data_IF_125180884141
#
_entry.id   IF_125180884141
#
_cell.length_a   1.000
_cell.length_b   1.000
_cell.length_c   1.000
_cell.angle_alpha   90.00
_cell.angle_beta   90.00
_cell.angle_gamma   90.00
#
_symmetry.space_group_name_H-M   'P 1'
#
loop_
_entity.id
_entity.type
_entity.pdbx_description
1 polymer ?
#
# COMPACT_ATOMS: atom_id res chain seq x y z
N UNK A 1 7.71 17.89 11.61
CA UNK A 1 7.50 16.52 10.64
C UNK A 1 6.39 16.79 10.08
N UNK A 2 6.13 15.97 8.90
CA UNK A 2 5.64 16.12 7.48
C UNK A 2 4.52 15.00 7.91
N UNK A 3 3.95 14.53 9.00
CA UNK A 3 2.62 13.49 8.98
C UNK A 3 1.64 13.89 9.08
N UNK A 4 0.69 14.01 8.72
CA UNK A 4 -1.03 14.51 8.91
C UNK A 4 -1.21 13.18 9.13
N UNK A 5 -2.62 12.87 9.95
CA UNK A 5 -3.99 11.75 9.71
C UNK A 5 -4.30 11.51 8.24
N UNK A 6 -4.34 12.01 7.61
CA UNK A 6 -4.81 12.18 5.99
C UNK A 6 -3.66 10.96 5.27
N UNK A 7 -1.99 11.06 5.52
CA UNK A 7 -1.10 10.74 5.17
C UNK A 7 -1.36 9.63 5.10
N UNK A 8 -2.08 8.37 5.22
CA UNK A 8 -2.24 6.74 4.59
C UNK A 8 -3.58 7.07 3.51
N UNK A 9 -3.89 7.86 3.55
CA UNK A 9 -5.07 8.37 2.35
C UNK A 9 -4.20 9.20 1.35
N UNK A 10 -3.59 9.52 1.33
CA UNK A 10 -2.39 10.18 0.24
C UNK A 10 -1.60 9.14 -0.32
N UNK A 11 -1.45 8.33 0.66
CA UNK A 11 -0.44 6.85 0.20
C UNK A 11 -1.30 6.06 -0.81
N UNK A 12 -2.82 5.80 -0.31
CA UNK A 12 -3.72 4.94 -1.56
C UNK A 12 -3.70 5.89 -2.40
N UNK A 13 -4.14 7.09 -2.81
CA UNK A 13 -4.39 7.66 -3.72
C UNK A 13 -3.25 7.19 -4.91
N UNK A 14 -1.94 7.23 -4.68
CA UNK A 14 -0.93 6.96 -5.63
C UNK A 14 -0.77 5.57 -5.19
N UNK A 15 -0.84 4.64 -4.94
CA UNK A 15 -1.32 3.50 -5.29
C UNK A 15 -2.30 3.10 -6.54
N UNK A 16 -3.52 3.74 -5.90
CA UNK A 16 -4.60 3.32 -7.23
C UNK A 16 -3.87 4.38 -8.40
N UNK A 17 -3.39 5.52 -8.76
CA UNK A 17 -2.65 6.12 -9.78
C UNK A 17 -1.88 5.18 -10.37
N UNK A 18 -0.72 4.49 -9.21
CA UNK A 18 0.32 2.99 -10.06
C UNK A 18 -0.63 1.80 -10.76
N UNK A 19 -1.48 1.47 -9.81
CA UNK A 19 -3.10 0.32 -10.33
C UNK A 19 -3.21 1.15 -11.92
N UNK A 20 -3.57 2.09 -12.18
CA UNK A 20 -3.88 2.70 -13.31
C UNK A 20 -3.23 2.33 -14.54
N UNK A 21 -1.65 3.23 -13.98
CA UNK A 21 -0.63 2.94 -15.22
C UNK A 21 -0.19 1.17 -15.29
N UNK A 22 -0.49 0.69 -14.59
CA UNK A 22 -0.14 -0.90 -14.62
C UNK A 22 -1.44 -1.46 -15.82
N UNK A 23 -2.66 -1.49 -14.98
CA UNK A 23 -3.74 -1.61 -16.41
C UNK A 23 -3.36 -1.02 -17.59
N UNK A 24 -2.71 0.13 -17.99
CA UNK A 24 -2.52 0.40 -18.90
C UNK A 24 -1.51 -0.09 -19.93
N UNK A 25 -0.40 -0.55 -18.87
CA UNK A 25 0.77 -1.31 -19.33
C UNK A 25 -0.03 -2.74 -19.74
N UNK A 26 -0.57 -3.64 -19.45
CA UNK A 26 -1.37 -4.78 -19.30
C UNK A 26 -2.03 -4.60 -20.59
N UNK A 27 -3.03 -3.58 -20.95
CA UNK A 27 -3.53 -3.46 -22.22
C UNK A 27 -2.44 -3.22 -23.62
N UNK A 28 -1.22 -2.44 -22.93
CA UNK A 28 -0.21 -2.58 -24.03
C UNK A 28 0.25 -3.68 -24.51
N UNK A 29 0.76 -4.82 -23.39
CA UNK A 29 1.65 -5.60 -23.51
C UNK A 29 0.40 -6.76 -24.35
N UNK A 30 -0.73 -7.09 -23.89
CA UNK A 30 -1.60 -7.65 -24.78
C UNK A 30 -2.22 -7.37 -26.09
N UNK A 31 -1.90 -5.97 -26.75
CA UNK A 31 -1.79 -5.37 -27.94
C UNK A 31 -0.92 -6.10 -28.40
N UNK A 32 0.43 -6.14 -27.88
CA UNK A 32 1.61 -6.60 -28.62
C UNK A 32 2.05 -8.37 -28.79
N UNK A 33 0.80 -8.71 -28.03
CA UNK A 33 1.09 -10.57 -28.02
C UNK A 33 2.24 -10.91 -26.76
N UNK A 34 2.41 -9.57 -25.97
CA UNK A 34 3.40 -10.45 -25.02
C UNK A 34 2.69 -11.33 -23.89
N UNK A 35 2.38 -12.28 -23.73
CA UNK A 35 2.17 -12.96 -22.70
C UNK A 35 2.85 -13.01 -21.74
N UNK A 36 4.27 -13.47 -21.45
CA UNK A 36 4.76 -13.12 -20.36
C UNK A 36 4.73 -12.14 -19.66
N UNK A 37 4.82 -10.92 -20.12
CA UNK A 37 4.74 -9.80 -19.29
C UNK A 37 3.04 -9.22 -19.33
N UNK A 38 2.11 -9.52 -19.82
CA UNK A 38 0.67 -9.79 -19.39
C UNK A 38 0.52 -10.35 -18.10
N UNK A 39 0.79 -11.77 -18.23
CA UNK A 39 0.46 -12.60 -17.32
C UNK A 39 1.31 -11.99 -15.95
N UNK A 40 2.84 -11.60 -15.73
CA UNK A 40 3.50 -10.94 -14.86
C UNK A 40 2.34 -9.47 -14.50
N UNK A 41 2.13 -8.82 -14.96
CA UNK A 41 1.29 -7.27 -15.44
C UNK A 41 -0.25 -8.18 -14.01
N UNK A 42 -0.90 -8.87 -14.34
CA UNK A 42 -2.22 -9.77 -13.64
C UNK A 42 -2.04 -9.90 -12.44
N UNK A 43 -0.83 -10.41 -12.39
CA UNK A 43 -0.48 -11.21 -10.94
C UNK A 43 -0.01 -9.56 -9.91
N UNK A 44 0.97 -8.55 -10.24
CA UNK A 44 1.20 -7.78 -9.64
C UNK A 44 -0.57 -7.16 -9.31
N UNK A 45 -1.08 -6.78 -10.69
CA UNK A 45 -2.47 -5.87 -10.23
C UNK A 45 -3.17 -6.63 -9.06
N UNK A 46 -3.16 -7.97 -9.28
CA UNK A 46 -4.48 -9.05 -7.78
C UNK A 46 -3.01 -8.76 -6.91
N UNK A 47 -2.33 -9.14 -6.58
CA UNK A 47 -1.72 -8.36 -5.54
C UNK A 47 -1.63 -7.25 -4.48
N UNK A 48 -1.88 -6.32 -5.52
CA UNK A 48 -1.89 -4.54 -5.24
C UNK A 48 -3.12 -4.97 -5.17
N UNK A 49 -4.10 -4.85 -5.69
CA UNK A 49 -6.03 -4.67 -5.32
C UNK A 49 -6.06 -5.84 -4.19
N UNK A 50 -5.59 -6.84 -3.18
CA UNK A 50 -5.42 -7.42 -2.44
C UNK A 50 -5.19 -6.69 -1.28
N UNK A 51 -3.72 -6.21 -1.49
CA UNK A 51 -3.15 -5.32 -0.56
C UNK A 51 -3.60 -3.96 -0.23
N UNK A 52 -4.40 -3.46 -1.30
CA UNK A 52 -4.99 -2.32 -1.41
C UNK A 52 -6.49 -3.01 0.02
N UNK A 53 -7.34 -3.71 -0.63
CA UNK A 53 -8.27 -3.95 0.64
C UNK A 53 -8.39 -4.44 1.59
N UNK A 54 -6.94 -5.14 1.65
CA UNK A 54 -7.09 -5.99 3.31
C UNK A 54 -5.96 -5.29 3.80
N UNK A 55 -5.51 -4.18 3.57
CA UNK A 55 -4.22 -3.70 4.43
C UNK A 55 -4.51 -2.14 4.62
N UNK A 56 -4.62 -1.41 2.97
CA UNK A 56 -4.50 -0.16 3.27
C UNK A 56 -5.54 0.82 3.05
N UNK A 57 -6.58 -0.02 2.73
CA UNK A 57 -7.77 0.84 2.75
C UNK A 57 -8.01 0.74 4.26
N UNK A 58 -8.55 -0.24 4.96
CA UNK A 58 -8.76 -0.15 6.45
C UNK A 58 -8.03 1.52 7.47
N UNK A 59 -6.91 0.86 6.97
CA UNK A 59 -5.88 2.07 7.55
C UNK A 59 -5.85 3.42 6.69
N UNK A 60 -6.13 3.62 5.63
CA UNK A 60 -6.17 5.14 5.19
C UNK A 60 -8.01 5.21 5.69
N UNK A 61 -9.10 4.88 5.97
CA UNK A 61 -10.67 4.97 6.98
C UNK A 61 -10.35 5.58 8.20
N UNK A 62 -8.83 5.17 8.60
CA UNK A 62 -8.81 4.97 10.32
C UNK A 62 -8.26 6.17 10.35
N UNK A 63 -7.71 7.01 9.30
CA UNK A 63 -7.38 7.97 9.62
C UNK A 63 -6.05 8.25 11.11
N UNK A 64 -5.10 7.16 10.85
CA UNK A 64 -4.24 6.31 11.67
C UNK A 64 -3.45 8.01 12.46
N UNK A 65 -4.24 8.51 13.62
CA UNK A 65 -3.09 10.00 14.56
C UNK A 65 -2.06 8.97 15.28
N UNK A 66 -0.93 9.84 14.59
CA UNK A 66 0.60 9.88 16.00
C UNK A 66 0.93 10.82 16.36
N UNK A 67 1.40 10.47 17.95
CA UNK A 67 2.14 11.79 18.48
C UNK A 67 3.75 11.42 18.16
N UNK A 68 4.04 12.67 17.78
CA UNK A 68 5.79 12.03 16.97
C UNK A 68 6.81 12.17 18.40
N UNK A 69 6.29 12.58 19.38
CA UNK A 69 6.84 12.42 20.93
C UNK A 69 6.58 11.08 21.52
N UNK A 70 5.63 10.47 20.90
CA UNK A 70 5.44 8.74 21.17
C UNK A 70 7.00 7.87 20.85
N UNK A 71 7.62 8.35 19.46
CA UNK A 71 8.76 7.53 19.48
C UNK A 71 8.20 6.61 18.28
N UNK A 72 9.01 5.59 17.47
CA UNK A 72 8.92 4.60 16.99
C UNK A 72 8.03 3.36 17.48
N UNK A 73 8.40 3.21 19.13
CA UNK A 73 7.17 1.82 19.70
C UNK A 73 6.26 1.91 19.87
N UNK A 74 5.85 2.93 19.80
CA UNK A 74 4.70 3.44 20.26
C UNK A 74 3.60 3.58 18.84
N UNK A 75 4.32 4.08 18.05
CA UNK A 75 3.41 4.78 16.82
C UNK A 75 3.58 3.71 15.65
N UNK A 76 4.48 2.87 15.41
CA UNK A 76 5.10 1.87 14.58
C UNK A 76 3.52 0.42 14.38
N UNK A 77 3.28 -0.05 15.90
CA UNK A 77 2.18 -0.79 15.84
C UNK A 77 0.68 -0.34 15.45
N UNK A 78 0.64 0.84 15.17
CA UNK A 78 -0.76 1.43 14.44
C UNK A 78 -1.19 1.45 13.36
N UNK A 79 0.14 1.12 12.79
CA UNK A 79 0.19 0.75 11.27
C UNK A 79 -0.50 -0.86 11.00
N UNK A 80 0.13 -1.80 11.94
CA UNK A 80 0.09 -2.84 11.41
C UNK A 80 0.77 -3.68 9.98
N UNK A 81 -0.18 -4.19 9.62
CA UNK A 81 0.74 -5.31 8.35
C UNK A 81 0.86 -4.00 6.91
N UNK A 82 0.20 -3.05 7.50
CA UNK A 82 0.98 -2.15 6.24
C UNK A 82 2.50 -1.74 6.55
N UNK A 83 3.18 -2.00 7.19
CA UNK A 83 4.32 -1.59 7.49
C UNK A 83 4.98 -2.77 7.92
N UNK A 84 6.42 -3.40 7.34
CA UNK A 84 7.36 -4.40 7.80
C UNK A 84 7.09 -4.85 8.82
N UNK A 85 7.01 -6.19 9.12
CA UNK A 85 7.43 -6.24 10.59
C UNK A 85 8.55 -5.80 11.24
N UNK A 86 8.95 -5.22 12.44
CA UNK A 86 10.15 -5.15 13.18
C UNK A 86 10.31 -6.02 14.27
N UNK A 87 11.18 -7.27 13.77
CA UNK A 87 11.87 -7.65 15.13
C UNK A 87 11.96 -7.40 16.43
N UNK A 88 11.05 -7.34 17.99
CA UNK A 88 11.65 -6.70 19.02
C UNK A 88 10.87 -5.46 19.53
N UNK A 89 9.93 -4.87 18.30
CA UNK A 89 8.99 -3.99 18.36
C UNK A 89 7.51 -4.21 18.49
N UNK A 90 7.38 -5.29 18.66
CA UNK A 90 5.87 -5.69 19.36
C UNK A 90 5.37 -5.90 20.35
N UNK A 91 4.64 -4.74 20.28
CA UNK A 91 3.75 -4.55 21.44
C UNK A 91 3.91 -5.97 22.49
N UNK A 92 4.13 -6.18 23.49
CA UNK A 92 4.79 -6.61 24.64
C UNK A 92 3.37 -7.48 25.72
#
# INVERSE_FOLDING_TARGET
>A
HRYTPSTVSTVLTYLREYVTKLESALQHAERRGNAPEADRLRRILVELNEYEHDTLYPKASENVVIDLDDGVKTNYPKFGAALRKIAGLEAS
#
